data_IF_322547627996
#
_entry.id   IF_322547627996
#
_cell.length_a   1.000
_cell.length_b   1.000
_cell.length_c   1.000
_cell.angle_alpha   90.00
_cell.angle_beta   90.00
_cell.angle_gamma   90.00
#
_symmetry.space_group_name_H-M   'P 1'
#
loop_
_entity.id
_entity.type
_entity.pdbx_description
1 polymer ?
#
# COMPACT_ATOMS: atom_id res chain seq x y z
N UNK A 1 17.25 -97.83 10.43
CA UNK A 1 17.56 -96.64 10.38
C UNK A 1 17.53 -95.68 9.19
N UNK A 2 16.59 -95.49 8.38
CA UNK A 2 16.42 -94.82 7.58
C UNK A 2 15.35 -93.45 7.79
N UNK A 3 14.78 -93.28 8.25
CA UNK A 3 13.50 -92.61 8.46
C UNK A 3 13.92 -91.11 8.95
N UNK A 4 15.44 -91.44 10.08
CA UNK A 4 15.40 -90.10 10.77
C UNK A 4 15.86 -88.97 10.17
N UNK A 5 16.55 -89.32 8.98
CA UNK A 5 17.86 -87.98 8.37
C UNK A 5 16.50 -87.01 7.45
N UNK A 6 15.58 -87.82 6.45
CA UNK A 6 14.61 -86.38 5.99
C UNK A 6 13.32 -85.95 7.14
N UNK A 7 12.80 -86.74 8.05
CA UNK A 7 12.23 -85.76 8.42
C UNK A 7 13.09 -84.23 9.74
N UNK A 8 14.47 -84.85 9.81
CA UNK A 8 15.38 -83.95 10.55
C UNK A 8 15.37 -82.72 9.05
N UNK A 9 15.89 -83.10 8.02
CA UNK A 9 15.83 -82.03 6.88
C UNK A 9 14.93 -81.20 6.61
N UNK A 10 13.45 -82.19 6.55
CA UNK A 10 12.25 -81.14 6.65
C UNK A 10 12.02 -80.03 7.71
N UNK A 11 12.37 -80.41 8.98
CA UNK A 11 12.22 -79.60 10.11
C UNK A 11 13.39 -78.49 10.10
N UNK A 12 14.41 -79.01 9.41
CA UNK A 12 15.46 -77.96 9.10
C UNK A 12 14.96 -76.70 8.06
N UNK A 13 14.81 -77.03 6.85
CA UNK A 13 13.54 -76.53 5.62
C UNK A 13 12.59 -75.63 6.61
N UNK A 14 11.51 -76.19 7.40
CA UNK A 14 10.81 -75.43 7.49
C UNK A 14 11.28 -74.45 8.93
N UNK A 15 11.83 -74.46 9.64
CA UNK A 15 12.42 -73.43 10.62
C UNK A 15 13.26 -72.53 9.55
N UNK A 16 14.22 -72.40 8.61
CA UNK A 16 15.00 -72.15 8.07
C UNK A 16 14.22 -71.12 7.01
N UNK A 17 12.80 -71.68 6.54
CA UNK A 17 11.51 -71.01 5.90
C UNK A 17 11.01 -69.77 6.81
N UNK A 18 10.64 -70.10 8.12
CA UNK A 18 9.72 -69.69 8.99
C UNK A 18 10.27 -68.25 9.55
N UNK A 19 12.34 -68.36 9.84
CA UNK A 19 12.90 -67.37 9.75
C UNK A 19 13.29 -66.52 9.66
N UNK A 20 13.36 -67.01 7.59
CA UNK A 20 13.14 -65.80 6.56
C UNK A 20 12.14 -65.39 6.33
N UNK A 21 10.99 -65.88 6.32
CA UNK A 21 9.46 -64.75 6.46
C UNK A 21 9.30 -64.20 7.82
N UNK A 22 9.85 -64.52 8.68
CA UNK A 22 9.78 -63.76 9.76
C UNK A 22 10.53 -62.31 9.67
N UNK A 23 11.99 -62.80 9.29
CA UNK A 23 13.12 -61.25 8.60
C UNK A 23 12.05 -60.63 7.57
N UNK A 24 12.00 -61.37 6.27
CA UNK A 24 10.98 -60.49 5.27
C UNK A 24 10.02 -59.72 6.14
N UNK A 25 9.49 -60.22 7.12
CA UNK A 25 8.12 -59.22 7.33
C UNK A 25 8.75 -58.01 8.46
N UNK A 26 9.85 -58.15 9.12
CA UNK A 26 9.95 -57.33 9.95
C UNK A 26 11.04 -56.41 8.94
N UNK A 27 11.69 -56.64 7.42
CA UNK A 27 12.12 -55.64 6.89
C UNK A 27 10.96 -55.00 5.97
N UNK A 28 9.59 -55.42 5.48
CA UNK A 28 8.97 -55.28 5.19
C UNK A 28 8.02 -53.99 5.76
N UNK A 29 8.01 -54.10 7.54
CA UNK A 29 7.42 -53.16 8.46
C UNK A 29 8.41 -52.11 8.49
N UNK A 30 9.90 -51.63 8.62
CA UNK A 30 10.68 -51.22 8.67
C UNK A 30 10.58 -50.34 7.11
N UNK A 31 10.22 -50.55 6.43
CA UNK A 31 10.41 -50.20 4.74
C UNK A 31 8.61 -49.48 5.05
N UNK A 32 7.75 -49.74 5.36
CA UNK A 32 6.43 -49.20 5.69
C UNK A 32 6.74 -48.18 6.40
N UNK A 33 7.04 -48.27 8.07
CA UNK A 33 7.13 -47.31 8.66
C UNK A 33 8.43 -45.97 7.99
N UNK A 34 9.37 -46.19 7.23
CA UNK A 34 10.30 -45.44 6.71
C UNK A 34 9.11 -44.67 5.54
N UNK A 35 8.73 -45.64 4.75
CA UNK A 35 7.85 -44.45 3.71
C UNK A 35 6.72 -43.74 4.25
N UNK A 36 6.25 -44.32 5.15
CA UNK A 36 5.30 -43.26 6.23
C UNK A 36 6.09 -42.16 6.81
N UNK A 37 7.39 -41.94 6.72
CA UNK A 37 7.89 -40.93 8.06
C UNK A 37 8.37 -40.51 6.37
N UNK A 38 9.08 -40.56 5.72
CA UNK A 38 9.34 -39.35 4.68
C UNK A 38 8.48 -39.15 4.06
N UNK A 39 6.86 -39.78 3.71
CA UNK A 39 5.47 -38.83 3.21
C UNK A 39 5.19 -37.66 4.11
N UNK A 40 5.07 -38.18 5.48
CA UNK A 40 4.83 -37.27 6.78
C UNK A 40 5.77 -35.80 6.56
N UNK A 41 7.10 -36.17 6.38
CA UNK A 41 8.16 -34.97 6.18
C UNK A 41 7.54 -34.56 4.91
N UNK A 42 7.90 -35.20 3.54
CA UNK A 42 7.56 -34.54 2.46
C UNK A 42 5.78 -33.56 2.74
N UNK A 43 4.73 -34.09 3.50
CA UNK A 43 3.60 -32.93 3.69
C UNK A 43 3.88 -32.02 4.41
N UNK A 44 4.58 -32.10 5.81
CA UNK A 44 5.39 -31.02 6.59
C UNK A 44 5.81 -29.89 5.57
N UNK A 45 6.98 -30.77 4.61
CA UNK A 45 7.28 -29.61 3.70
C UNK A 45 6.54 -28.63 2.74
N UNK A 46 5.79 -29.91 2.41
CA UNK A 46 4.75 -28.91 1.14
C UNK A 46 3.69 -27.70 1.78
N UNK A 47 3.31 -28.50 2.91
CA UNK A 47 2.47 -27.31 3.94
C UNK A 47 3.07 -26.27 4.28
N UNK A 48 4.81 -26.14 4.59
CA UNK A 48 5.55 -25.14 5.20
C UNK A 48 5.97 -24.13 4.00
N UNK A 49 5.89 -25.15 2.38
CA UNK A 49 6.10 -23.92 1.56
C UNK A 49 4.80 -23.05 1.03
N UNK A 50 4.33 -24.16 0.73
CA UNK A 50 2.57 -23.11 0.62
C UNK A 50 2.46 -22.29 1.32
N UNK A 51 2.50 -22.04 2.78
CA UNK A 51 2.25 -21.03 3.71
C UNK A 51 3.00 -19.85 3.23
N UNK A 52 4.38 -20.11 2.79
CA UNK A 52 5.16 -19.31 2.69
C UNK A 52 5.05 -18.32 1.82
N UNK A 53 4.46 -19.38 0.32
CA UNK A 53 4.16 -18.47 -0.66
C UNK A 53 2.51 -18.04 -0.80
N UNK A 54 1.81 -17.94 0.11
CA UNK A 54 0.54 -17.54 0.41
C UNK A 54 1.05 -16.30 0.95
N UNK A 55 2.07 -16.51 1.89
CA UNK A 55 2.03 -15.09 2.72
C UNK A 55 3.19 -13.97 2.01
N UNK A 56 3.91 -14.53 1.02
CA UNK A 56 4.80 -13.64 0.15
C UNK A 56 3.65 -12.96 -0.67
N UNK A 57 2.50 -13.80 -1.32
CA UNK A 57 1.90 -12.98 -2.44
C UNK A 57 0.85 -12.30 -1.72
N UNK A 58 0.01 -12.61 -0.59
CA UNK A 58 -0.38 -11.36 0.15
C UNK A 58 0.46 -9.91 0.67
N UNK A 59 1.78 -10.41 1.08
CA UNK A 59 2.35 -9.50 1.44
C UNK A 59 2.74 -8.14 -0.40
N UNK A 60 3.23 -8.55 -0.84
CA UNK A 60 3.13 -8.44 -2.14
C UNK A 60 2.10 -7.42 -2.92
N UNK A 61 0.80 -8.49 -3.21
CA UNK A 61 -0.25 -7.48 -3.14
C UNK A 61 -0.55 -6.48 -2.65
N UNK A 62 -0.79 -6.38 -0.89
CA UNK A 62 -1.49 -5.68 -0.10
C UNK A 62 0.30 -4.48 -0.58
N UNK A 63 1.54 -4.35 -0.88
CA UNK A 63 2.50 -3.08 -1.27
C UNK A 63 1.91 -2.77 -2.47
N UNK A 64 1.76 -3.63 -3.20
CA UNK A 64 1.62 -3.14 -5.15
C UNK A 64 0.40 -2.40 -4.55
N UNK A 65 -0.95 -2.92 -3.92
CA UNK A 65 -2.21 -2.07 -3.97
C UNK A 65 -2.14 -0.74 -3.35
N UNK A 66 -1.05 -0.40 -2.03
CA UNK A 66 -0.41 0.90 -1.52
C UNK A 66 0.13 1.60 -2.53
N UNK A 67 0.65 0.97 -3.75
CA UNK A 67 1.62 2.05 -4.23
C UNK A 67 1.12 2.25 -5.42
N UNK A 68 0.14 1.13 -5.71
CA UNK A 68 -1.01 1.99 -6.50
C UNK A 68 -1.63 3.15 -6.48
N UNK A 69 -2.06 2.89 -4.76
CA UNK A 69 -3.18 4.21 -4.35
C UNK A 69 -1.95 5.37 -4.11
N UNK A 70 -1.17 5.26 -3.41
CA UNK A 70 0.07 6.51 -3.61
C UNK A 70 0.53 7.06 -5.09
N UNK A 71 0.45 6.41 -5.84
CA UNK A 71 0.88 6.65 -7.41
C UNK A 71 -0.16 7.27 -8.50
N UNK A 72 -1.90 6.92 -8.02
CA UNK A 72 -3.04 7.72 -8.34
C UNK A 72 -3.07 8.84 -7.48
N UNK A 73 -3.02 8.87 -6.57
CA UNK A 73 -3.10 10.09 -5.65
C UNK A 73 -1.84 11.29 -6.38
N UNK A 74 -0.94 10.85 -6.45
CA UNK A 74 0.02 12.01 -7.38
C UNK A 74 -0.33 12.15 -8.97
N UNK A 75 -1.09 11.14 -9.29
CA UNK A 75 -2.09 11.90 -10.87
C UNK A 75 -2.96 12.17 -10.61
N UNK A 76 -4.19 12.22 -9.79
CA UNK A 76 -5.04 13.02 -9.49
C UNK A 76 -5.30 14.55 -9.92
N UNK A 77 -4.17 15.68 -9.82
CA UNK A 77 -4.16 16.95 -10.42
C UNK A 77 -4.01 17.14 -11.58
N UNK A 78 -3.93 16.00 -12.39
CA UNK A 78 -3.99 16.13 -13.82
C UNK A 78 -4.87 15.43 -14.54
N UNK A 79 -5.67 14.71 -13.96
CA UNK A 79 -6.91 14.22 -13.78
C UNK A 79 -8.16 14.81 -14.44
N UNK A 80 -9.19 15.04 -15.09
CA UNK A 80 -10.57 15.62 -15.07
C UNK A 80 -11.13 15.45 -13.93
N UNK A 81 -12.31 16.59 -13.52
CA UNK A 81 -12.57 16.41 -12.17
C UNK A 81 -13.63 15.41 -11.58
N UNK A 82 -14.37 14.78 -12.95
CA UNK A 82 -15.15 13.71 -12.91
C UNK A 82 -14.28 12.38 -13.35
N UNK A 83 -13.60 12.17 -13.27
CA UNK A 83 -12.86 10.61 -13.03
C UNK A 83 -12.06 11.17 -11.81
N UNK A 84 -12.04 11.90 -11.23
CA UNK A 84 -10.78 12.16 -9.71
C UNK A 84 -11.46 10.68 -8.72
N UNK A 85 -12.47 11.03 -8.56
CA UNK A 85 -13.26 10.19 -7.56
C UNK A 85 -13.40 8.72 -7.45
N UNK A 86 -13.68 8.25 -8.81
CA UNK A 86 -14.20 6.76 -9.40
C UNK A 86 -12.84 6.23 -9.10
N UNK A 87 -11.42 6.80 -9.74
CA UNK A 87 -9.86 6.12 -9.26
C UNK A 87 -9.63 5.89 -8.58
N UNK A 88 -10.02 7.00 -7.24
CA UNK A 88 -9.13 7.22 -6.16
C UNK A 88 -9.94 5.91 -5.20
N UNK A 89 -11.54 5.69 -5.86
CA UNK A 89 -12.39 4.66 -5.04
C UNK A 89 -12.13 3.41 -5.80
N UNK A 90 -11.56 3.09 -6.33
CA UNK A 90 -10.90 1.86 -7.55
C UNK A 90 -9.54 1.50 -6.36
N UNK A 91 -8.81 2.11 -6.71
CA UNK A 91 -7.28 2.05 -5.76
C UNK A 91 -7.34 1.44 -4.16
N UNK A 92 -8.42 2.54 -3.17
CA UNK A 92 -8.97 2.71 -1.83
C UNK A 92 -9.24 1.10 -1.85
N UNK A 93 -10.21 0.78 -2.48
CA UNK A 93 -10.79 -0.69 -2.39
C UNK A 93 -9.63 -1.85 -2.51
N UNK A 94 -9.18 -1.85 -3.18
CA UNK A 94 -7.82 -2.69 -3.40
C UNK A 94 -7.14 -2.81 -2.56
N UNK A 95 -6.91 -1.92 -1.69
CA UNK A 95 -5.45 -1.67 -0.45
C UNK A 95 -6.46 -1.99 0.84
N UNK A 96 -7.68 -2.02 0.77
CA UNK A 96 -8.68 -2.99 1.63
C UNK A 96 -8.87 -3.78 1.58
N UNK A 97 -8.95 -4.47 0.42
CA UNK A 97 -9.09 -5.96 -0.25
C UNK A 97 -7.73 -6.54 0.32
N UNK A 98 -7.03 -6.42 -0.12
CA UNK A 98 -5.52 -6.79 -0.19
C UNK A 98 -4.85 -6.85 1.71
N UNK A 99 -5.35 -5.55 2.12
CA UNK A 99 -5.28 -5.68 3.68
C UNK A 99 -6.22 -6.97 4.52
N UNK A 100 -7.06 -7.06 4.11
CA UNK A 100 -8.22 -7.52 4.80
C UNK A 100 -7.37 -9.63 4.27
N UNK A 101 -6.68 -10.03 3.47
CA UNK A 101 -6.00 -10.88 3.12
C UNK A 101 -4.62 -10.82 3.90
N UNK A 102 -4.23 -10.24 4.21
CA UNK A 102 -3.06 -10.04 4.73
C UNK A 102 -3.40 -10.36 6.43
N UNK A 103 -4.25 -9.47 6.79
CA UNK A 103 -4.77 -9.43 8.11
C UNK A 103 -5.14 -11.49 8.37
N UNK A 104 -6.01 -12.17 7.21
CA UNK A 104 -6.10 -13.21 7.84
C UNK A 104 -5.51 -13.86 8.08
N UNK A 105 -4.00 -13.97 7.86
CA UNK A 105 -2.43 -14.61 8.13
C UNK A 105 -2.37 -14.58 9.90
N UNK A 106 -2.95 -13.63 10.42
CA UNK A 106 -2.83 -13.37 11.75
C UNK A 106 -0.90 -13.36 12.21
N UNK A 107 -0.60 -12.72 11.32
CA UNK A 107 1.15 -12.73 12.03
C UNK A 107 1.74 -11.05 12.43
N UNK A 108 1.39 -11.19 14.33
CA UNK A 108 1.40 -9.70 14.70
C UNK A 108 2.60 -8.64 14.17
N UNK A 109 3.88 -9.41 14.13
CA UNK A 109 4.72 -8.64 13.74
C UNK A 109 4.58 -8.00 12.66
N UNK A 110 3.96 -8.75 11.43
CA UNK A 110 3.85 -8.14 10.23
C UNK A 110 2.62 -7.18 10.19
N UNK A 111 1.48 -7.22 10.80
CA UNK A 111 0.04 -7.03 11.18
C UNK A 111 0.20 -5.69 11.59
N UNK A 112 1.22 -5.24 12.59
CA UNK A 112 1.19 -4.37 12.85
C UNK A 112 1.97 -2.98 11.82
N UNK A 113 3.36 -3.24 11.54
CA UNK A 113 3.44 -2.98 10.56
C UNK A 113 2.35 -2.65 8.95
N UNK A 114 1.90 -3.18 8.85
CA UNK A 114 0.47 -3.28 7.37
C UNK A 114 -0.24 -2.49 8.14
N UNK A 115 -0.88 -2.43 9.62
CA UNK A 115 -1.57 -1.04 10.06
C UNK A 115 -1.13 0.33 9.82
N UNK A 116 0.24 -0.19 10.07
CA UNK A 116 1.27 1.26 10.24
C UNK A 116 0.97 1.93 8.82
N UNK A 117 1.26 1.17 7.52
CA UNK A 117 1.02 1.41 6.21
C UNK A 117 -0.23 1.71 5.66
N UNK A 118 -1.36 1.02 6.07
CA UNK A 118 -2.83 1.55 5.65
C UNK A 118 -3.18 2.68 6.94
N UNK A 119 -3.02 3.18 7.65
CA UNK A 119 -3.02 4.14 8.44
C UNK A 119 -2.34 5.52 7.41
N UNK A 120 -1.33 5.20 7.02
CA UNK A 120 -0.86 6.50 5.83
C UNK A 120 -1.56 6.33 4.34
N UNK A 121 -2.24 5.31 4.05
CA UNK A 121 -2.78 4.74 3.29
C UNK A 121 -4.14 5.80 2.85
N UNK A 122 -5.19 5.31 4.69
CA UNK A 122 -6.68 5.70 4.43
C UNK A 122 -6.06 7.47 4.63
N UNK A 123 -4.75 7.94 5.40
CA UNK A 123 -4.64 9.55 5.10
C UNK A 123 -4.67 10.24 4.35
N UNK A 124 -3.37 9.83 3.02
CA UNK A 124 -4.04 10.02 1.54
C UNK A 124 -5.34 9.99 1.22
N UNK A 125 -5.95 8.69 1.23
CA UNK A 125 -7.51 8.84 0.51
C UNK A 125 -7.79 10.18 1.27
N UNK A 126 -8.27 10.50 2.62
CA UNK A 126 -9.25 11.72 2.72
C UNK A 126 -8.72 12.63 2.55
N UNK A 127 -7.89 13.11 1.75
CA UNK A 127 -7.34 14.34 2.09
C UNK A 127 -6.97 14.46 0.01
N UNK A 128 -6.90 13.48 -0.45
CA UNK A 128 -6.26 13.52 -2.06
C UNK A 128 -7.18 14.06 -3.30
N UNK A 129 -8.80 14.04 -2.88
CA UNK A 129 -9.79 14.94 -3.96
C UNK A 129 -9.41 16.32 -3.65
N UNK A 130 -9.21 17.03 -2.33
CA UNK A 130 -9.05 18.48 -2.32
C UNK A 130 -7.90 18.59 -2.64
N UNK A 131 -6.62 18.01 -2.22
CA UNK A 131 -5.03 18.40 -2.48
C UNK A 131 -5.39 18.47 -4.01
N UNK A 132 -6.07 17.02 -4.75
CA UNK A 132 -6.04 17.49 -6.18
C UNK A 132 -6.36 18.43 -7.08
N UNK A 133 -7.40 19.22 -6.35
CA UNK A 133 -7.91 20.55 -6.83
C UNK A 133 -7.00 21.54 -5.99
N UNK A 134 -6.51 21.86 -5.10
CA UNK A 134 -4.99 22.86 -4.78
C UNK A 134 -4.06 22.42 -5.69
N UNK A 135 -3.72 21.44 -5.93
CA UNK A 135 -2.83 20.88 -6.58
C UNK A 135 -2.50 21.61 -7.97
N UNK A 136 -3.61 21.20 -9.19
CA UNK A 136 -3.91 21.98 -10.20
C UNK A 136 -4.23 23.49 -10.47
N UNK A 137 -5.23 23.91 -9.06
CA UNK A 137 -5.06 24.88 -8.81
C UNK A 137 -3.43 26.14 -9.19
N UNK A 138 -2.94 25.42 -8.09
CA UNK A 138 -1.28 26.17 -7.84
C UNK A 138 -0.89 25.90 -9.37
N UNK A 139 -0.75 24.92 -10.17
CA UNK A 139 0.08 24.55 -11.06
C UNK A 139 -0.26 25.65 -12.36
N UNK A 140 -1.90 25.54 -12.39
CA UNK A 140 -2.44 26.96 -13.12
C UNK A 140 -2.22 28.32 -12.76
N UNK A 141 -2.17 29.07 -11.53
CA UNK A 141 -1.51 30.11 -11.10
C UNK A 141 0.23 30.12 -11.61
N UNK A 142 1.13 28.92 -11.89
CA UNK A 142 2.35 29.15 -11.94
C UNK A 142 2.65 29.55 -13.11
N UNK A 143 1.72 29.00 -14.27
CA UNK A 143 1.68 29.22 -15.43
C UNK A 143 1.00 30.38 -15.90
N UNK A 144 0.69 30.88 -15.06
CA UNK A 144 0.08 32.76 -15.15
C UNK A 144 1.53 33.48 -14.58
N UNK A 145 2.38 33.12 -14.01
CA UNK A 145 3.59 34.14 -13.53
C UNK A 145 4.03 34.75 -14.34
N UNK A 146 4.42 36.04 -14.06
CA UNK A 146 5.24 37.03 -14.95
C UNK A 146 6.33 36.38 -15.28
N UNK A 147 7.05 35.99 -16.93
CA UNK A 147 8.31 35.24 -17.02
C UNK A 147 9.52 36.20 -16.83
N UNK A 148 9.09 37.52 -16.65
CA UNK A 148 10.10 38.53 -16.22
C UNK A 148 10.02 38.21 -14.10
N UNK A 149 10.73 39.79 -13.89
CA UNK A 149 10.71 40.18 -12.86
C UNK A 149 8.94 40.78 -12.02
N UNK A 150 8.54 40.19 -11.47
CA UNK A 150 7.10 40.67 -10.86
C UNK A 150 7.13 41.00 -10.15
N UNK A 151 7.98 42.11 -9.65
CA UNK A 151 8.13 43.77 -9.23
C UNK A 151 8.11 44.53 -9.96
N UNK A 152 8.17 44.72 -11.45
CA UNK A 152 8.24 45.47 -12.31
C UNK A 152 6.83 45.36 -13.54
N UNK A 153 6.09 44.60 -13.35
CA UNK A 153 5.31 43.97 -13.82
C UNK A 153 3.97 44.42 -13.73
N UNK A 154 3.55 45.32 -14.67
CA UNK A 154 2.64 46.14 -14.80
C UNK A 154 0.76 45.10 -15.42
N UNK A 155 1.29 44.33 -15.41
CA UNK A 155 0.34 42.96 -15.52
C UNK A 155 -0.65 42.96 -14.74
N UNK A 156 -1.93 43.61 -14.77
CA UNK A 156 -2.88 42.98 -13.43
C UNK A 156 -3.35 41.38 -13.33
N UNK A 157 -2.67 40.46 -14.52
CA UNK A 157 -2.89 39.24 -14.15
C UNK A 157 -2.10 38.61 -14.17
N UNK A 158 -1.21 38.87 -14.01
CA UNK A 158 0.32 38.28 -13.00
C UNK A 158 -0.02 38.71 -12.08
N UNK A 159 0.15 39.65 -11.53
CA UNK A 159 -0.08 39.99 -10.19
C UNK A 159 -0.81 39.71 -9.48
N UNK A 160 -2.30 39.43 -10.10
CA UNK A 160 -3.18 38.24 -9.32
C UNK A 160 -3.18 37.09 -9.17
N UNK A 161 -2.43 36.56 -10.02
CA UNK A 161 -1.81 35.01 -9.96
C UNK A 161 -1.17 34.71 -8.63
N UNK A 162 0.24 35.90 -8.79
CA UNK A 162 1.39 35.74 -7.83
C UNK A 162 0.65 36.03 -5.98
N UNK A 163 -0.85 37.02 -5.97
CA UNK A 163 -1.05 36.94 -4.85
C UNK A 163 -2.31 35.78 -4.72
N UNK A 164 -2.61 35.13 -5.59
CA UNK A 164 -3.62 34.02 -5.21
C UNK A 164 -2.65 33.16 -5.09
N UNK A 165 -1.48 32.59 -5.58
CA UNK A 165 -0.26 31.64 -5.45
C UNK A 165 0.04 31.45 -3.94
N UNK A 166 0.36 32.73 -3.83
CA UNK A 166 0.97 33.07 -2.22
C UNK A 166 -0.10 32.79 -1.32
N UNK A 167 -1.03 33.76 -1.26
CA UNK A 167 -2.32 33.03 -0.19
C UNK A 167 -2.56 31.66 0.01
N UNK A 168 -2.18 30.71 -1.47
CA UNK A 168 -2.86 29.01 -1.22
C UNK A 168 -2.03 28.77 -0.43
N UNK A 169 -0.15 29.24 -1.04
CA UNK A 169 0.82 28.18 -0.53
C UNK A 169 0.94 28.55 1.43
N UNK A 170 0.80 29.74 1.70
CA UNK A 170 0.96 29.98 2.81
C UNK A 170 -0.86 30.40 3.97
N UNK A 171 -1.63 29.75 3.49
CA UNK A 171 -3.42 29.59 4.20
C UNK A 171 -2.92 28.94 5.57
N UNK A 172 -2.15 28.06 5.35
CA UNK A 172 -2.35 27.62 6.66
C UNK A 172 -1.46 28.26 8.12
N UNK A 173 -1.21 29.19 7.84
CA UNK A 173 -0.19 30.23 8.48
C UNK A 173 -1.25 31.45 8.99
N UNK A 174 -2.31 31.47 8.11
CA UNK A 174 -2.97 32.51 8.56
C UNK A 174 -4.39 32.12 9.53
N UNK A 175 -4.40 33.04 10.94
CA UNK A 175 -5.34 32.74 12.05
C UNK A 175 -6.55 32.03 11.55
N UNK A 176 -7.36 31.51 12.02
CA UNK A 176 -8.92 31.05 12.16
C UNK A 176 -9.60 32.74 11.46
N UNK A 177 -9.58 33.61 12.65
CA UNK A 177 -10.40 34.73 12.84
C UNK A 177 -9.92 35.79 11.58
N UNK A 178 -8.74 35.60 10.96
CA UNK A 178 -7.98 36.56 9.82
C UNK A 178 -9.12 35.98 8.52
N UNK A 179 -8.92 34.43 8.57
CA UNK A 179 -9.07 33.85 7.62
C UNK A 179 -10.43 34.27 6.40
N UNK A 180 -11.72 34.70 6.92
CA UNK A 180 -13.00 35.56 6.47
C UNK A 180 -12.69 36.44 5.38
N UNK A 181 -11.84 37.79 5.77
CA UNK A 181 -11.26 38.39 5.13
C UNK A 181 -10.04 37.96 3.96
N UNK A 182 -9.29 37.33 4.02
CA UNK A 182 -8.60 36.24 3.28
C UNK A 182 -8.96 35.51 2.17
N UNK A 183 -10.13 35.15 2.19
CA UNK A 183 -11.00 34.67 1.36
C UNK A 183 -11.35 34.86 0.47
N UNK A 184 -12.23 36.64 0.72
CA UNK A 184 -12.45 37.56 -0.26
C UNK A 184 -11.27 38.09 -0.98
N UNK A 185 -10.26 37.98 -0.31
CA UNK A 185 -8.80 38.55 -0.66
C UNK A 185 -8.52 37.36 -1.73
N UNK A 186 -8.43 35.91 -1.65
CA UNK A 186 -8.25 34.77 -2.53
C UNK A 186 -9.04 35.22 -3.18
N UNK A 187 -10.05 34.74 -3.58
CA UNK A 187 -11.85 34.46 -4.45
C UNK A 187 -11.52 36.10 -5.50
N UNK A 188 -10.74 37.43 -5.22
CA UNK A 188 -10.61 38.23 -5.76
C UNK A 188 -9.82 38.10 -6.85
N UNK A 189 -9.14 37.62 -6.10
CA UNK A 189 -7.09 37.57 -6.75
C UNK A 189 -7.23 36.03 -7.56
N UNK A 190 -8.07 34.75 -7.42
CA UNK A 190 -8.46 34.03 -8.59
C UNK A 190 -9.23 34.51 -9.47
N UNK A 191 -10.29 35.53 -9.62
CA UNK A 191 -11.03 35.67 -10.58
C UNK A 191 -9.90 36.20 -11.48
N UNK A 192 -9.19 37.14 -11.27
CA UNK A 192 -8.31 38.32 -11.52
C UNK A 192 -7.04 37.52 -12.84
N UNK A 193 -6.64 36.89 -11.77
CA UNK A 193 -5.71 36.18 -12.51
C UNK A 193 -5.99 35.15 -13.72
N UNK A 194 -7.46 34.92 -13.94
CA UNK A 194 -7.39 34.30 -15.55
C UNK A 194 -7.10 33.07 -15.82
N UNK A 195 -6.28 32.24 -14.44
CA UNK A 195 -5.74 30.80 -14.62
C UNK A 195 -7.03 29.91 -14.12
N UNK A 196 -7.89 30.09 -13.78
CA UNK A 196 -9.15 29.37 -13.74
C UNK A 196 -10.41 29.49 -13.99
N UNK A 197 -11.28 28.54 -14.37
CA UNK A 197 -13.10 28.89 -14.44
C UNK A 197 -13.51 28.88 -13.19
N UNK A 198 -14.46 29.73 -13.37
CA UNK A 198 -14.96 29.93 -12.22
C UNK A 198 -15.97 28.83 -11.54
N UNK A 199 -16.35 27.33 -11.97
CA UNK A 199 -16.01 26.07 -11.37
C UNK A 199 -15.19 26.02 -10.68
N UNK A 200 -14.13 25.80 -10.84
CA UNK A 200 -12.42 25.69 -9.98
C UNK A 200 -12.46 26.57 -9.28
N UNK A 201 -12.89 27.89 -9.39
CA UNK A 201 -12.63 28.75 -8.20
C UNK A 201 -13.21 28.01 -6.87
N UNK A 202 -14.36 28.05 -7.14
CA UNK A 202 -15.91 27.90 -6.25
C UNK A 202 -15.05 26.21 -5.53
N UNK A 203 -14.30 25.79 -6.51
CA UNK A 203 -14.04 24.68 -5.23
C UNK A 203 -12.45 24.48 -4.47
N UNK A 204 -11.74 25.21 -4.91
CA UNK A 204 -10.47 25.78 -4.29
C UNK A 204 -11.23 26.78 -3.13
N UNK A 205 -12.17 27.50 -3.13
CA UNK A 205 -13.02 28.24 -2.12
C UNK A 205 -13.15 27.34 -1.05
N UNK A 206 -14.19 25.71 -1.37
CA UNK A 206 -14.89 25.00 -0.74
C UNK A 206 -13.84 24.17 -0.07
N UNK A 207 -12.16 24.50 -0.43
CA UNK A 207 -11.46 23.35 -0.16
C UNK A 207 -10.79 24.22 1.19
N UNK A 208 -10.55 25.47 0.91
CA UNK A 208 -9.73 26.45 1.90
C UNK A 208 -10.81 26.16 3.28
N UNK A 209 -11.77 26.38 3.05
CA UNK A 209 -13.57 26.18 3.88
C UNK A 209 -13.06 25.09 5.04
N UNK A 210 -12.37 24.30 4.93
CA UNK A 210 -12.08 22.31 5.29
C UNK A 210 -11.19 22.66 6.68
N UNK A 211 -11.27 21.77 8.12
CA UNK A 211 -10.98 21.61 8.76
C UNK A 211 -9.88 21.06 8.53
N UNK A 212 -8.70 21.05 7.71
CA UNK A 212 -7.33 20.00 7.40
C UNK A 212 -6.38 20.75 7.89
N UNK A 213 -5.14 19.75 8.48
CA UNK A 213 -4.16 20.31 8.58
C UNK A 213 -3.61 20.96 7.29
N UNK A 214 -3.67 22.44 7.04
CA UNK A 214 -3.41 22.65 5.82
C UNK A 214 -1.62 21.94 5.26
N UNK A 215 -0.90 21.74 5.84
CA UNK A 215 0.51 20.88 5.67
C UNK A 215 0.23 19.78 5.13
N UNK A 216 -1.13 19.11 4.89
CA UNK A 216 -1.11 18.04 4.35
C UNK A 216 -1.84 18.34 2.97
N UNK A 217 -1.72 19.51 2.31
CA UNK A 217 -2.91 19.70 1.41
C UNK A 217 -2.33 20.72 0.54
N UNK A 218 -1.12 21.32 0.92
CA UNK A 218 -0.16 22.08 -0.46
C UNK A 218 0.97 21.47 -0.15
N UNK A 219 1.34 20.98 -1.46
CA UNK A 219 3.23 21.12 -1.65
C UNK A 219 3.93 22.69 -1.04
N UNK A 220 4.37 22.73 0.00
CA UNK A 220 5.12 23.56 0.18
C UNK A 220 6.58 23.55 -0.55
N UNK A 221 7.46 24.49 -0.49
CA UNK A 221 8.98 24.16 -0.96
C UNK A 221 9.35 23.59 -0.48
N UNK A 222 9.34 22.73 0.70
CA UNK A 222 9.48 21.89 1.68
C UNK A 222 9.06 20.54 1.44
N UNK A 223 9.69 19.23 1.59
CA UNK A 223 9.40 17.81 1.56
C UNK A 223 7.90 17.21 2.25
N UNK A 224 7.23 16.98 1.14
CA UNK A 224 5.58 16.94 1.13
C UNK A 224 5.55 15.91 2.28
N UNK A 225 5.04 16.07 3.35
CA UNK A 225 4.75 15.21 4.95
C UNK A 225 4.23 13.97 4.97
N UNK A 226 3.38 14.05 3.76
CA UNK A 226 2.09 12.57 3.69
C UNK A 226 3.10 11.99 2.97
N UNK A 227 4.03 11.77 1.50
CA UNK A 227 4.71 11.74 0.82
C UNK A 227 6.16 10.54 1.53
N UNK A 228 6.27 11.64 2.49
CA UNK A 228 7.23 11.24 3.95
C UNK A 228 7.27 10.17 4.65
N UNK A 229 5.97 10.40 5.17
CA UNK A 229 5.31 9.33 6.49
C UNK A 229 4.99 7.93 5.23
N UNK A 230 4.32 8.15 4.32
CA UNK A 230 3.91 6.87 3.54
C UNK A 230 5.14 5.77 3.48
N UNK A 231 6.17 6.58 2.61
CA UNK A 231 7.46 5.58 2.34
C UNK A 231 8.70 5.35 3.53
N UNK A 232 8.33 6.15 4.95
CA UNK A 232 8.51 5.11 6.15
C UNK A 232 7.88 4.29 6.01
N UNK A 233 6.90 4.46 6.53
CA UNK A 233 5.84 3.25 7.27
C UNK A 233 5.82 2.03 5.39
N UNK A 234 5.59 2.60 4.40
CA UNK A 234 6.15 1.24 3.52
C UNK A 234 7.84 0.55 3.40
N UNK A 235 9.02 1.38 4.15
CA UNK A 235 10.11 0.58 4.43
C UNK A 235 10.00 0.09 5.46
N UNK A 236 8.71 0.36 6.80
CA UNK A 236 9.03 -0.53 7.67
C UNK A 236 8.28 -1.78 7.49
N UNK A 237 7.31 -1.78 6.41
CA UNK A 237 6.45 -2.79 6.21
C UNK A 237 7.30 -4.21 5.39
N UNK A 238 8.11 -3.30 4.42
CA UNK A 238 8.86 -4.25 3.53
C UNK A 238 10.27 -4.95 4.84
N UNK A 239 10.89 -4.51 5.39
CA UNK A 239 11.23 -5.18 6.47
C UNK A 239 11.17 -6.11 7.16
N UNK A 240 9.57 -5.97 7.60
CA UNK A 240 8.71 -6.83 8.28
C UNK A 240 8.70 -7.67 7.15
N UNK A 241 8.08 -7.57 6.29
CA UNK A 241 7.69 -9.30 5.37
C UNK A 241 8.80 -9.98 4.92
N UNK A 242 10.67 -9.24 5.26
CA UNK A 242 11.15 -9.99 4.57
C UNK A 242 11.85 -10.72 5.35
N UNK A 243 12.13 -10.38 7.10
CA UNK A 243 12.22 -10.59 8.32
C UNK A 243 11.74 -11.77 8.60
N UNK A 244 10.27 -12.17 8.20
CA UNK A 244 9.25 -13.13 8.42
C UNK A 244 9.15 -14.01 7.24
#
# INVERSE_FOLDING_TARGET
MAVLVPVLTAWWVRDATRRASNEAAAVGRRQADTAVEIARRQEETERAQRSQEIRRAACEAFLSAADRLAHEVDRLPQVTDDLREALLSEATVEVHKSWAALELLGIDELSEQARGLLTHCQRMERVALDRAVLHHASARLEEKLCPGNSEWCEDPVHGSAIHAWICLTEWGHIEEDEREQHLEELEFSLRESEALTNAQIQRVLAVTTRPFAWSDMVVTWHADPLKTGFKAAREEFVRAAVSN
#
